data_IF_588809668883
#
_entry.id   IF_588809668883
#
_cell.length_a   1.000
_cell.length_b   1.000
_cell.length_c   1.000
_cell.angle_alpha   90.00
_cell.angle_beta   90.00
_cell.angle_gamma   90.00
#
_symmetry.space_group_name_H-M   'P 1'
#
loop_
_entity.id
_entity.type
_entity.pdbx_description
1 polymer ?
#
# COMPACT_ATOMS: atom_id res chain seq x y z
N UNK A 1 5.27 12.88 17.12
CA UNK A 1 4.14 12.81 16.92
C UNK A 1 2.96 12.65 15.90
N UNK A 2 2.36 11.22 15.71
CA UNK A 2 1.47 11.29 14.73
C UNK A 2 0.34 11.95 14.84
N UNK A 3 0.07 12.03 16.37
CA UNK A 3 -1.38 12.76 16.66
C UNK A 3 -1.40 14.55 15.94
N UNK A 4 -0.58 15.16 16.05
CA UNK A 4 -0.24 15.99 15.40
C UNK A 4 0.11 16.18 13.88
N UNK A 5 0.41 14.98 13.25
CA UNK A 5 0.27 14.97 11.66
C UNK A 5 -1.59 14.65 11.54
N UNK A 6 -1.89 14.11 12.45
CA UNK A 6 -3.52 13.87 12.12
C UNK A 6 -4.33 15.18 12.69
N UNK A 7 -3.59 16.43 12.25
CA UNK A 7 -4.28 17.71 12.91
C UNK A 7 -5.51 17.95 12.49
N UNK A 8 -6.69 18.60 12.92
CA UNK A 8 -7.69 18.92 13.04
C UNK A 8 -8.52 19.34 11.21
N UNK A 9 -8.50 19.57 10.00
CA UNK A 9 -8.09 19.84 8.99
C UNK A 9 -8.40 18.60 8.29
N UNK A 10 -9.37 17.76 7.82
CA UNK A 10 -9.93 17.23 6.33
C UNK A 10 -9.02 17.42 6.15
N UNK A 11 -8.03 16.46 5.70
CA UNK A 11 -7.03 16.29 4.08
C UNK A 11 -8.13 16.43 2.99
N UNK A 12 -7.57 17.53 2.32
CA UNK A 12 -8.24 17.54 0.99
C UNK A 12 -8.31 16.14 -0.31
N UNK A 13 -8.03 15.42 0.53
CA UNK A 13 -8.05 13.76 -0.05
C UNK A 13 -9.50 13.45 -0.55
N UNK A 14 -10.69 14.16 0.26
CA UNK A 14 -12.03 13.81 -0.42
C UNK A 14 -12.40 14.22 -1.72
N UNK A 15 -11.68 15.52 -2.02
CA UNK A 15 -12.29 15.94 -3.46
C UNK A 15 -11.88 16.35 -4.96
N UNK A 16 -10.72 16.15 -4.83
CA UNK A 16 -9.59 16.39 -6.32
C UNK A 16 -9.10 14.96 -7.01
N UNK A 17 -8.90 13.90 -5.92
CA UNK A 17 -8.26 12.86 -6.64
C UNK A 17 -8.93 11.63 -7.01
N UNK A 18 -10.01 11.32 -7.01
CA UNK A 18 -10.91 9.94 -6.93
C UNK A 18 -12.13 10.03 -8.13
N UNK A 19 -12.24 11.33 -8.83
CA UNK A 19 -13.54 11.26 -9.61
C UNK A 19 -14.02 10.61 -10.11
N UNK A 20 -12.43 10.10 -10.70
CA UNK A 20 -12.93 8.54 -11.90
C UNK A 20 -12.48 7.27 -11.28
N UNK A 21 -12.36 6.97 -9.65
CA UNK A 21 -12.46 5.69 -9.15
C UNK A 21 -13.98 4.86 -8.99
N UNK A 22 -14.52 3.77 -9.39
CA UNK A 22 -15.35 3.11 -8.85
C UNK A 22 -15.62 3.49 -7.09
N UNK A 23 -16.73 4.08 -6.14
CA UNK A 23 -16.62 4.31 -4.92
C UNK A 23 -16.02 3.53 -4.02
N UNK A 24 -16.02 2.10 -4.16
CA UNK A 24 -15.41 0.64 -4.06
C UNK A 24 -13.94 0.59 -3.71
N UNK A 25 -13.54 1.06 -3.74
CA UNK A 25 -11.88 1.54 -4.24
C UNK A 25 -11.32 2.38 -3.54
N UNK A 26 -12.74 3.69 -2.97
CA UNK A 26 -11.44 4.80 -2.32
C UNK A 26 -11.49 4.49 -0.71
N UNK A 27 -10.28 4.39 -0.27
CA UNK A 27 -10.10 3.81 1.46
C UNK A 27 -10.92 5.31 1.59
N UNK A 28 -11.55 4.38 2.68
CA UNK A 28 -12.11 5.31 3.40
C UNK A 28 -11.29 5.37 4.61
N UNK A 29 -11.83 6.53 5.43
CA UNK A 29 -11.16 6.50 7.34
C UNK A 29 -11.40 5.35 8.26
N UNK A 30 -12.28 4.60 7.72
CA UNK A 30 -11.90 3.29 8.50
C UNK A 30 -10.89 2.15 7.77
N UNK A 31 -11.10 2.40 6.84
CA UNK A 31 -10.09 1.77 5.72
C UNK A 31 -8.44 2.00 5.88
N UNK A 32 -8.10 3.30 6.54
CA UNK A 32 -6.79 3.83 6.63
C UNK A 32 -6.54 3.30 8.21
N UNK A 33 -7.97 3.38 8.56
CA UNK A 33 -7.72 2.86 10.70
C UNK A 33 -7.83 1.55 11.10
N UNK A 34 -7.94 0.79 9.62
CA UNK A 34 -8.11 -0.50 10.19
C UNK A 34 -6.23 -1.02 9.16
N UNK A 35 -6.14 -0.68 8.33
CA UNK A 35 -4.70 -0.08 7.82
C UNK A 35 -3.62 -0.54 8.88
N UNK A 36 -3.48 0.69 10.22
CA UNK A 36 -2.74 1.10 10.93
C UNK A 36 -3.26 0.07 12.41
N UNK A 37 -4.19 -0.90 12.52
CA UNK A 37 -4.27 -2.05 13.23
C UNK A 37 -4.58 -2.74 12.45
N UNK A 38 -3.12 -3.75 12.32
CA UNK A 38 -3.20 -4.70 11.30
C UNK A 38 -4.44 -5.66 12.49
N UNK A 39 -4.93 -6.93 11.64
CA UNK A 39 -5.52 -8.30 12.41
C UNK A 39 -4.73 -9.00 12.73
N UNK A 40 -3.64 -8.92 12.32
CA UNK A 40 -2.36 -9.89 12.69
C UNK A 40 -1.41 -9.51 13.87
N UNK A 41 -0.60 -10.19 13.62
CA UNK A 41 0.63 -9.87 14.28
C UNK A 41 1.65 -8.43 14.44
N UNK A 42 1.12 -6.85 14.71
CA UNK A 42 1.69 -5.75 14.60
C UNK A 42 3.73 -5.63 14.93
N UNK A 43 3.89 -7.16 15.49
CA UNK A 43 5.54 -6.81 15.41
C UNK A 43 5.93 -6.04 15.95
N UNK A 44 7.75 -5.61 15.22
CA UNK A 44 8.55 -4.47 15.41
C UNK A 44 8.96 -3.72 14.27
N UNK A 45 7.72 -2.15 14.62
CA UNK A 45 8.13 -1.41 13.51
C UNK A 45 8.81 -0.65 13.06
N UNK A 46 10.17 -0.78 13.35
CA UNK A 46 11.34 0.43 13.11
C UNK A 46 11.56 0.06 11.53
N UNK A 47 11.58 -0.65 11.44
CA UNK A 47 11.83 -0.81 8.99
C UNK A 47 10.51 -0.65 8.58
N UNK A 48 9.57 -0.62 9.41
CA UNK A 48 8.34 -0.02 8.19
C UNK A 48 8.57 1.38 8.49
N UNK A 49 8.69 1.92 9.92
CA UNK A 49 8.54 3.90 10.21
C UNK A 49 9.87 4.25 9.32
N UNK A 50 10.95 3.51 9.31
CA UNK A 50 12.41 3.86 8.71
C UNK A 50 11.71 4.01 6.69
N UNK A 51 11.03 3.31 6.38
CA UNK A 51 10.72 3.27 4.83
C UNK A 51 9.59 4.17 4.96
N UNK A 52 8.48 4.55 5.29
CA UNK A 52 7.57 5.71 5.16
C UNK A 52 8.15 6.86 5.49
N UNK A 53 9.09 7.09 6.46
CA UNK A 53 9.88 8.30 7.02
C UNK A 53 10.67 8.72 4.95
N UNK A 54 11.55 7.40 4.37
CA UNK A 54 12.04 7.49 3.09
C UNK A 54 11.42 7.96 2.00
N UNK A 55 10.22 7.00 2.34
CA UNK A 55 9.00 7.78 1.18
C UNK A 55 8.39 8.78 1.76
N UNK A 56 8.09 9.34 2.59
CA UNK A 56 7.93 10.82 2.92
C UNK A 56 8.66 11.96 2.53
N UNK A 57 10.15 11.76 2.66
CA UNK A 57 11.05 12.28 2.28
C UNK A 57 11.31 12.55 0.29
N UNK A 58 10.76 11.69 0.19
CA UNK A 58 10.53 11.46 -1.51
C UNK A 58 11.96 11.06 -2.14
N UNK A 59 12.03 10.17 -0.80
CA UNK A 59 12.98 9.11 -1.97
C UNK A 59 12.35 8.04 -2.71
N UNK A 60 13.23 7.77 -3.72
CA UNK A 60 12.76 6.57 -4.80
C UNK A 60 12.56 5.47 -3.59
N UNK A 61 11.51 4.76 -3.61
CA UNK A 61 11.59 3.55 -2.92
C UNK A 61 10.75 2.75 -3.72
N UNK A 62 11.63 1.15 -3.32
CA UNK A 62 11.26 -0.22 -3.92
C UNK A 62 10.67 -1.43 -3.11
N UNK A 63 9.36 -1.99 -3.46
CA UNK A 63 8.52 -2.65 -2.83
C UNK A 63 8.52 -4.28 -3.47
N UNK A 64 9.39 -5.18 -2.91
CA UNK A 64 9.08 -6.74 -3.34
C UNK A 64 7.35 -7.30 -2.66
N UNK A 65 7.14 -7.65 -3.79
CA UNK A 65 6.20 -8.37 -3.34
C UNK A 65 6.27 -10.22 -3.89
N UNK A 66 5.84 -10.51 -2.70
CA UNK A 66 6.34 -12.49 -3.12
C UNK A 66 5.00 -13.01 -2.90
N UNK A 67 4.76 -14.31 -3.09
CA UNK A 67 3.65 -14.83 -2.70
C UNK A 67 3.21 -16.00 -3.95
N UNK A 68 2.44 -16.32 -3.91
CA UNK A 68 1.29 -17.75 -4.89
C UNK A 68 -0.01 -16.55 -5.62
N UNK A 69 -0.50 -17.09 -6.07
CA UNK A 69 -1.54 -16.54 -6.97
C UNK A 69 -2.69 -15.49 -6.76
N UNK A 70 -2.29 -15.06 -5.80
CA UNK A 70 -3.10 -13.91 -4.77
C UNK A 70 -2.25 -12.85 -5.16
N UNK A 71 -1.04 -12.58 -5.13
CA UNK A 71 -0.11 -11.85 -5.86
C UNK A 71 -0.36 -11.40 -6.99
N UNK A 72 0.05 -12.93 -7.38
CA UNK A 72 0.09 -13.08 -8.82
C UNK A 72 -0.72 -12.36 -9.89
N UNK A 73 -1.93 -12.17 -9.31
CA UNK A 73 -3.45 -11.66 -9.61
C UNK A 73 -3.76 -12.88 -10.64
N UNK A 74 -4.30 -13.70 -10.37
CA UNK A 74 -4.82 -15.05 -10.92
C UNK A 74 -6.37 -14.91 -10.68
N UNK A 75 -7.45 -14.51 -12.16
CA UNK A 75 -8.49 -14.12 -12.03
C UNK A 75 -8.92 -12.29 -11.95
N UNK A 76 -7.47 -11.86 -11.70
CA UNK A 76 -7.65 -10.19 -11.56
C UNK A 76 -7.36 -10.04 -13.01
N UNK A 77 -8.51 -8.46 -13.50
CA UNK A 77 -8.16 -7.55 -14.86
C UNK A 77 -6.50 -6.85 -14.65
N UNK A 78 -6.71 -6.82 -12.91
CA UNK A 78 -4.96 -5.95 -12.95
C UNK A 78 -4.66 -6.94 -11.29
N UNK A 79 -3.27 -7.02 -11.32
CA UNK A 79 -2.76 -7.70 -9.69
C UNK A 79 -3.06 -6.42 -8.97
N UNK A 80 -3.15 -6.54 -7.35
CA UNK A 80 -3.02 -5.66 -6.34
C UNK A 80 -1.96 -4.75 -6.59
N UNK A 81 -0.52 -5.66 -6.37
CA UNK A 81 0.94 -4.91 -6.33
C UNK A 81 0.76 -3.60 -7.51
N UNK A 82 0.02 -4.04 -8.58
CA UNK A 82 0.06 -2.92 -9.71
C UNK A 82 -1.15 -1.77 -8.82
N UNK A 83 -1.93 -2.26 -8.15
CA UNK A 83 -2.78 -1.16 -7.95
C UNK A 83 -2.30 -0.24 -6.34
N UNK A 84 -1.45 -0.71 -5.63
CA UNK A 84 -0.56 -0.31 -4.74
C UNK A 84 0.23 0.73 -5.20
N UNK A 85 1.23 0.29 -6.36
CA UNK A 85 2.34 1.57 -7.38
C UNK A 85 1.48 2.70 -7.53
N UNK A 86 0.02 2.47 -8.02
CA UNK A 86 -0.71 3.30 -8.61
C UNK A 86 -1.05 4.26 -7.62
N UNK A 87 -1.29 3.99 -6.74
CA UNK A 87 -2.08 4.21 -5.44
C UNK A 87 -0.92 5.80 -5.17
N UNK A 88 0.25 4.90 -4.62
CA UNK A 88 1.02 5.91 -4.12
C UNK A 88 1.67 6.77 -5.27
N UNK A 89 2.13 6.39 -6.84
CA UNK A 89 1.95 7.22 -7.47
C UNK A 89 0.86 8.53 -7.40
N UNK A 90 -0.12 8.48 -6.96
CA UNK A 90 -1.44 9.56 -7.34
C UNK A 90 -1.44 10.16 -5.70
N UNK A 91 -0.80 9.41 -5.09
CA UNK A 91 -0.57 10.43 -4.05
C UNK A 91 0.60 11.27 -3.84
N UNK A 92 1.42 11.42 -5.07
CA UNK A 92 2.47 12.03 -5.35
C UNK A 92 4.02 11.21 -4.62
N UNK A 93 3.72 9.91 -4.25
CA UNK A 93 4.98 9.42 -3.84
C UNK A 93 5.53 8.44 -5.07
N UNK A 94 7.15 8.57 -5.17
CA UNK A 94 7.35 7.53 -5.86
C UNK A 94 8.17 6.22 -5.56
N UNK A 95 6.90 5.48 -5.69
CA UNK A 95 7.45 3.98 -5.28
C UNK A 95 7.54 3.06 -6.88
N UNK A 96 8.36 1.81 -6.77
CA UNK A 96 8.03 0.80 -7.69
C UNK A 96 7.93 -0.27 -7.07
N UNK A 97 7.21 -1.39 -7.78
CA UNK A 97 6.86 -2.46 -6.88
C UNK A 97 7.12 -3.28 -8.05
N UNK A 98 7.81 -4.44 -7.36
CA UNK A 98 8.36 -6.01 -7.97
C UNK A 98 7.18 -6.72 -7.46
N UNK A 99 6.59 -7.40 -8.72
CA UNK A 99 6.13 -7.98 -8.29
C UNK A 99 5.96 -9.61 -8.70
N UNK A 100 6.96 -10.43 -7.66
CA UNK A 100 7.82 -11.65 -7.85
C UNK A 100 6.99 -12.62 -7.64
N UNK A 101 5.35 -12.81 -7.86
CA UNK A 101 4.68 -13.75 -7.22
C UNK A 101 4.72 -15.03 -8.68
N UNK A 102 4.38 -16.35 -7.91
CA UNK A 102 4.50 -17.43 -8.41
C UNK A 102 3.30 -18.17 -8.14
N UNK A 103 2.19 -18.10 -9.68
CA UNK A 103 1.06 -18.85 -9.13
C UNK A 103 1.17 -20.37 -8.31
N UNK A 104 0.52 -20.91 -7.89
CA UNK A 104 1.05 -22.45 -6.83
C UNK A 104 2.12 -22.47 -6.21
N UNK A 105 2.72 -21.41 -6.49
CA UNK A 105 4.12 -21.43 -5.44
C UNK A 105 3.88 -21.51 -4.26
N UNK A 106 4.50 -22.25 -3.16
CA UNK A 106 4.33 -22.54 -1.53
C UNK A 106 6.03 -21.41 -1.36
N UNK A 107 5.69 -21.46 -0.09
CA UNK A 107 6.93 -20.13 0.56
C UNK A 107 8.14 -21.00 0.61
N UNK A 108 8.69 -22.41 -0.10
CA UNK A 108 9.46 -23.07 0.19
C UNK A 108 10.01 -23.24 -1.41
N UNK A 109 9.09 -22.70 -2.03
CA UNK A 109 9.92 -22.28 -3.87
C UNK A 109 10.42 -20.90 -3.69
N UNK A 110 10.61 -19.94 -3.10
CA UNK A 110 10.96 -18.77 -2.66
C UNK A 110 12.44 -18.59 -1.33
N UNK A 111 12.85 -20.13 -1.48
CA UNK A 111 14.04 -20.11 -0.39
C UNK A 111 15.62 -20.56 -0.66
#
# INVERSE_FOLDING_TARGET
DLAAYMGTDALPIDRVLWQDAPDRFRPNRTDIERALRPAGYAGARLRLRRFLLDLVAGKPVEVSVLGGSMPYGQLASRPWPALLEDHMRTLGHEMTVHNLAVPGASSEYAA
#
